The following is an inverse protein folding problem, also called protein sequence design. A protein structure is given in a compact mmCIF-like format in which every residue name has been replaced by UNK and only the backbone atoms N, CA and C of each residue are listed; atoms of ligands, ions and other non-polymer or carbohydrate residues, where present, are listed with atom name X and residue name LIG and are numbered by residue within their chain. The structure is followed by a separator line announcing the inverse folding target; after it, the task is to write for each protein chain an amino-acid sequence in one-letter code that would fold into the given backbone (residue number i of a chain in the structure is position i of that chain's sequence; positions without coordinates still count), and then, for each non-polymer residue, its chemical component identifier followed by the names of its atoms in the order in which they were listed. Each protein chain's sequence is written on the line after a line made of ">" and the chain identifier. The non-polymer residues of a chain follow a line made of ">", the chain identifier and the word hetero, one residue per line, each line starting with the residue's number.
data_IF_513155106735
#
_entry.id   IF_513155106735
#
_cell.length_a   1.000
_cell.length_b   1.000
_cell.length_c   1.000
_cell.angle_alpha   90.00
_cell.angle_beta   90.00
_cell.angle_gamma   90.00
#
_symmetry.space_group_name_H-M   'P 1'
#
loop_
_entity.id
_entity.type
_entity.pdbx_description
1 polymer ?
#
# COMPACT_ATOMS: atom_id res chain seq x y z
N UNK A 1 47.10 51.66 1.19
CA UNK A 1 47.33 50.25 1.25
C UNK A 1 46.24 50.04 0.72
N UNK A 2 45.99 49.12 -0.58
CA UNK A 2 46.75 48.37 -1.34
C UNK A 2 46.72 46.85 -0.87
N UNK A 3 45.86 46.36 -1.23
CA UNK A 3 45.29 44.88 -0.79
C UNK A 3 44.16 44.19 -1.88
N UNK A 4 44.57 44.14 -3.51
CA UNK A 4 43.88 43.29 -4.16
C UNK A 4 44.16 41.85 -4.67
N UNK A 5 44.00 40.79 -5.62
CA UNK A 5 42.69 40.14 -5.02
C UNK A 5 44.30 38.57 -5.35
N UNK A 6 44.06 37.70 -5.00
CA UNK A 6 44.32 36.37 -5.01
C UNK A 6 43.39 35.59 -5.91
N UNK A 7 43.63 35.64 -7.22
CA UNK A 7 43.29 34.78 -8.31
C UNK A 7 44.17 33.28 -8.01
N UNK A 8 43.38 31.96 -7.85
CA UNK A 8 44.28 31.20 -8.32
C UNK A 8 43.39 30.49 -9.42
N UNK A 9 44.22 30.09 -10.61
CA UNK A 9 43.90 29.86 -12.47
C UNK A 9 44.83 28.37 -12.14
N UNK A 10 43.71 28.12 -12.34
CA UNK A 10 44.04 26.43 -13.85
C UNK A 10 43.18 26.03 -13.82
N UNK A 11 43.16 25.35 -15.76
CA UNK A 11 44.54 25.80 -16.65
C UNK A 11 43.99 25.00 -17.70
N UNK A 12 43.71 26.00 -18.96
CA UNK A 12 43.13 25.75 -19.90
C UNK A 12 43.85 24.44 -21.00
N UNK A 13 43.11 23.47 -20.96
CA UNK A 13 43.19 22.28 -21.96
C UNK A 13 42.58 22.97 -23.21
N UNK A 14 42.67 23.76 -24.23
CA UNK A 14 42.39 23.65 -25.48
C UNK A 14 42.70 22.51 -26.20
N UNK A 15 41.90 21.72 -27.19
CA UNK A 15 42.05 21.05 -28.06
C UNK A 15 40.90 21.63 -29.09
N UNK A 16 41.51 22.28 -30.21
CA UNK A 16 41.15 22.76 -31.32
C UNK A 16 41.25 21.68 -32.24
N UNK A 17 39.83 20.89 -32.42
CA UNK A 17 39.61 20.43 -33.57
C UNK A 17 38.25 21.27 -34.61
N UNK A 18 39.22 21.61 -35.50
CA UNK A 18 37.92 21.95 -36.55
C UNK A 18 37.23 21.19 -37.49
N UNK A 19 36.20 20.91 -37.60
CA UNK A 19 35.88 20.56 -38.76
C UNK A 19 34.13 20.14 -38.42
N UNK A 20 33.47 20.82 -38.58
CA UNK A 20 32.02 20.96 -38.61
C UNK A 20 30.96 21.14 -40.13
N UNK A 21 30.21 20.28 -40.32
CA UNK A 21 29.02 19.63 -39.43
C UNK A 21 28.55 18.25 -40.28
N UNK A 22 28.41 17.03 -39.52
CA UNK A 22 27.10 16.28 -40.19
C UNK A 22 26.27 15.93 -38.72
N UNK A 23 25.45 16.70 -38.15
CA UNK A 23 24.32 16.24 -37.02
C UNK A 23 23.88 15.20 -37.34
N UNK A 24 24.25 13.78 -36.26
CA UNK A 24 23.31 12.31 -36.46
C UNK A 24 22.54 13.05 -35.64
N UNK A 25 21.61 13.55 -36.54
CA UNK A 25 19.95 13.73 -35.98
C UNK A 25 19.40 12.22 -35.64
N UNK A 26 20.01 11.40 -34.31
CA UNK A 26 19.11 10.69 -33.27
C UNK A 26 18.40 11.40 -32.65
N UNK A 27 16.92 12.32 -33.38
CA UNK A 27 15.93 12.16 -32.66
C UNK A 27 15.24 11.32 -31.75
N UNK A 28 15.87 11.06 -30.46
CA UNK A 28 15.00 10.09 -29.74
C UNK A 28 13.61 10.50 -29.49
N UNK A 29 12.43 10.07 -30.23
CA UNK A 29 11.28 10.07 -29.88
C UNK A 29 11.25 9.63 -28.19
N UNK A 30 11.19 10.39 -27.58
CA UNK A 30 10.50 10.39 -25.81
C UNK A 30 8.71 10.03 -26.74
N UNK A 31 8.28 8.65 -26.71
CA UNK A 31 7.14 8.45 -26.95
C UNK A 31 6.20 8.92 -26.05
N UNK A 32 5.30 9.64 -26.10
CA UNK A 32 4.81 10.33 -24.88
C UNK A 32 3.75 9.60 -23.80
N UNK A 33 4.36 8.96 -22.75
CA UNK A 33 3.89 8.64 -21.56
C UNK A 33 3.19 9.45 -20.73
N UNK A 34 2.91 10.84 -21.21
CA UNK A 34 2.41 12.00 -20.88
C UNK A 34 1.12 11.90 -20.14
N UNK A 35 0.45 10.92 -20.32
CA UNK A 35 -1.23 10.25 -20.09
C UNK A 35 -1.50 9.79 -18.79
N UNK A 36 -1.08 8.34 -18.39
CA UNK A 36 -0.91 8.35 -16.98
C UNK A 36 -0.10 9.12 -15.69
N UNK A 37 0.99 9.64 -16.41
CA UNK A 37 1.20 10.64 -15.44
C UNK A 37 0.90 11.91 -14.97
N UNK A 38 -0.18 12.49 -15.96
CA UNK A 38 -1.03 13.42 -16.03
C UNK A 38 -2.41 13.10 -15.12
N UNK A 39 -2.23 11.83 -15.21
CA UNK A 39 -3.99 11.45 -14.82
C UNK A 39 -3.99 11.72 -13.26
N UNK A 40 -2.39 10.37 -12.87
CA UNK A 40 -2.03 10.60 -11.16
C UNK A 40 -2.22 11.86 -10.39
N UNK A 41 -1.56 12.86 -11.16
CA UNK A 41 -1.20 14.02 -11.07
C UNK A 41 -2.48 14.45 -10.86
N UNK A 42 -3.64 14.47 -11.44
CA UNK A 42 -5.12 14.75 -11.70
C UNK A 42 -6.06 14.71 -10.41
N UNK A 43 -5.73 13.44 -10.27
CA UNK A 43 -6.13 12.44 -9.15
C UNK A 43 -5.51 12.74 -7.13
N UNK A 44 -4.34 12.88 -7.13
CA UNK A 44 -3.61 13.56 -6.12
C UNK A 44 -3.88 14.95 -5.97
N UNK A 45 -4.11 16.25 -7.18
CA UNK A 45 -4.53 17.31 -6.97
C UNK A 45 -6.28 17.12 -6.08
N UNK A 46 -7.12 16.38 -6.93
CA UNK A 46 -8.44 16.33 -6.35
C UNK A 46 -8.64 15.51 -5.04
N UNK A 47 -7.81 14.46 -4.86
CA UNK A 47 -7.52 14.05 -3.62
C UNK A 47 -7.15 14.93 -2.29
N UNK A 48 -6.42 15.94 -2.69
CA UNK A 48 -5.70 16.83 -1.59
C UNK A 48 -6.68 17.94 -1.81
N UNK A 49 -7.49 18.53 -2.84
CA UNK A 49 -8.40 19.89 -2.51
C UNK A 49 -9.80 19.08 -2.43
N UNK A 50 -9.98 18.16 -1.86
CA UNK A 50 -10.96 17.39 -1.06
C UNK A 50 -11.10 17.52 0.50
N UNK A 51 -11.62 18.23 1.58
CA UNK A 51 -11.44 18.42 2.75
C UNK A 51 -12.70 17.62 3.29
N UNK A 52 -13.06 16.93 3.01
CA UNK A 52 -14.24 15.74 3.74
C UNK A 52 -13.53 14.68 4.11
N UNK A 53 -13.12 14.43 5.03
CA UNK A 53 -12.53 12.91 5.48
C UNK A 53 -13.19 12.26 4.85
N UNK A 54 -14.52 11.88 5.36
CA UNK A 54 -15.23 10.97 4.68
C UNK A 54 -15.35 10.41 3.18
N UNK A 55 -15.59 11.40 2.37
CA UNK A 55 -15.95 11.55 1.60
C UNK A 55 -14.08 11.44 0.70
N UNK A 56 -13.28 11.33 0.44
CA UNK A 56 -11.75 11.48 0.40
C UNK A 56 -11.78 9.91 0.93
N UNK A 57 -12.18 9.17 2.01
CA UNK A 57 -11.79 8.08 2.35
C UNK A 57 -12.49 6.82 0.91
N UNK A 58 -14.02 7.21 0.81
CA UNK A 58 -14.84 6.45 0.17
C UNK A 58 -14.00 7.00 -1.36
N UNK A 59 -13.36 7.15 -1.66
CA UNK A 59 -13.11 8.10 -2.91
C UNK A 59 -11.43 7.74 -3.17
N UNK A 60 -10.82 6.88 -2.02
CA UNK A 60 -9.47 7.09 -2.40
C UNK A 60 -8.47 5.47 -3.16
N UNK A 61 -9.66 4.44 -3.27
CA UNK A 61 -9.80 3.27 -4.21
C UNK A 61 -9.10 4.39 -5.57
N UNK A 62 -9.62 5.51 -6.20
CA UNK A 62 -8.95 5.76 -7.14
C UNK A 62 -7.72 6.22 -7.35
N UNK A 63 -7.01 7.18 -6.47
CA UNK A 63 -6.25 7.58 -6.52
C UNK A 63 -5.16 6.17 -5.63
N UNK A 64 -5.55 5.58 -5.01
CA UNK A 64 -4.74 4.39 -4.84
C UNK A 64 -4.42 3.21 -5.54
N UNK A 65 -5.09 3.07 -6.67
CA UNK A 65 -5.11 2.24 -7.34
C UNK A 65 -3.89 2.52 -8.46
N UNK A 66 -4.19 4.12 -8.75
CA UNK A 66 -3.63 4.62 -9.76
C UNK A 66 -1.75 4.25 -9.40
N UNK A 67 -1.91 4.82 -7.66
CA UNK A 67 -0.38 4.66 -6.97
C UNK A 67 0.28 3.60 -7.05
N UNK A 68 -0.82 2.44 -6.90
CA UNK A 68 -0.03 0.63 -7.02
C UNK A 68 0.23 0.78 -8.46
N UNK A 69 -0.39 1.00 -9.36
CA UNK A 69 -0.19 0.59 -10.91
C UNK A 69 1.17 1.18 -11.29
N UNK A 70 1.21 2.82 -11.18
CA UNK A 70 2.51 3.79 -10.99
C UNK A 70 4.07 2.48 -10.18
N UNK A 71 3.61 2.61 -8.91
CA UNK A 71 4.56 1.61 -8.16
C UNK A 71 4.71 -0.09 -8.60
N UNK A 72 4.03 -0.25 -9.56
CA UNK A 72 4.28 -1.56 -10.33
C UNK A 72 5.08 -1.00 -11.47
N UNK A 73 4.58 -0.33 -11.98
CA UNK A 73 5.50 0.05 -13.51
C UNK A 73 7.14 0.65 -12.83
N UNK A 74 7.15 1.18 -12.43
CA UNK A 74 8.49 1.89 -11.78
C UNK A 74 9.26 0.50 -11.39
N UNK A 75 8.75 -0.55 -10.33
CA UNK A 75 9.40 -2.13 -10.00
C UNK A 75 9.93 -2.66 -11.41
N UNK A 76 8.89 -3.14 -12.24
CA UNK A 76 8.93 -3.82 -13.50
C UNK A 76 9.90 -2.93 -14.16
N UNK A 77 10.41 -1.75 -14.46
CA UNK A 77 11.58 -0.92 -14.78
C UNK A 77 12.86 -1.11 -14.33
N UNK A 78 13.05 -1.68 -12.82
CA UNK A 78 13.99 -1.74 -12.62
C UNK A 78 14.56 -0.75 -11.71
N UNK A 79 13.40 0.60 -11.07
CA UNK A 79 13.78 1.47 -10.61
C UNK A 79 12.74 1.56 -9.24
N UNK A 80 13.25 0.30 -7.99
CA UNK A 80 12.98 0.10 -7.06
C UNK A 80 13.03 1.69 -5.98
N UNK A 81 13.90 2.42 -6.66
CA UNK A 81 14.16 3.68 -5.61
C UNK A 81 12.61 5.07 -5.76
N UNK A 82 12.34 4.92 -7.42
CA UNK A 82 10.96 5.49 -7.52
C UNK A 82 9.57 4.71 -7.15
N UNK A 83 9.58 3.71 -7.06
CA UNK A 83 9.17 2.50 -6.52
C UNK A 83 8.81 3.03 -4.95
N UNK A 84 9.52 2.58 -4.50
CA UNK A 84 9.91 2.94 -3.08
C UNK A 84 8.78 3.88 -2.60
N UNK A 85 9.45 5.50 -3.10
CA UNK A 85 8.98 6.42 -2.85
C UNK A 85 7.60 6.96 -3.26
N UNK A 86 6.86 6.26 -4.32
CA UNK A 86 5.15 5.37 -4.60
C UNK A 86 5.07 5.03 -3.62
N UNK A 87 5.36 4.50 -2.89
CA UNK A 87 4.70 3.21 -1.75
C UNK A 87 4.68 4.02 -0.56
N UNK A 88 5.73 4.92 -0.17
CA UNK A 88 5.55 6.03 0.63
C UNK A 88 5.21 7.11 0.40
N UNK A 89 4.41 7.53 -0.41
CA UNK A 89 3.03 8.46 -0.53
C UNK A 89 1.50 8.04 -0.56
N UNK A 90 1.57 6.41 -1.07
CA UNK A 90 0.37 5.76 -0.31
C UNK A 90 0.05 5.66 0.60
N UNK A 91 1.50 5.29 1.81
CA UNK A 91 1.23 4.87 3.45
C UNK A 91 1.13 6.29 3.56
N UNK A 92 1.32 7.09 3.17
CA UNK A 92 1.52 8.64 4.00
C UNK A 92 0.01 9.42 3.61
N UNK A 93 -0.63 8.89 2.99
CA UNK A 93 -1.94 9.16 1.99
C UNK A 93 -3.24 8.75 3.04
N UNK A 94 -3.22 7.07 3.11
CA UNK A 94 -3.37 6.50 4.25
C UNK A 94 -3.42 7.34 5.48
N UNK A 95 -2.39 7.43 6.19
CA UNK A 95 -2.23 7.36 7.57
C UNK A 95 -2.80 8.91 7.62
N UNK A 96 -2.88 10.34 6.81
CA UNK A 96 -3.32 11.19 6.51
C UNK A 96 -4.90 11.33 6.74
N UNK A 97 -5.30 10.27 6.16
CA UNK A 97 -6.66 10.12 5.68
C UNK A 97 -7.39 9.46 7.46
N UNK A 98 -6.77 8.62 7.38
CA UNK A 98 -7.26 7.83 9.11
C UNK A 98 -7.00 8.66 10.15
N UNK A 99 -6.07 9.92 9.75
CA UNK A 99 -6.10 10.66 11.28
C UNK A 99 -6.92 11.49 10.90
N UNK A 100 -7.29 12.00 9.53
CA UNK A 100 -8.64 13.01 9.58
C UNK A 100 -9.88 12.36 10.44
N UNK A 101 -9.87 11.07 9.44
CA UNK A 101 -11.31 10.15 10.04
C UNK A 101 -11.84 10.38 11.41
N UNK A 102 -10.43 10.02 12.16
CA UNK A 102 -10.39 9.79 14.10
C UNK A 102 -10.39 11.59 14.51
N UNK A 103 -9.56 12.29 14.27
CA UNK A 103 -10.34 13.56 14.11
C UNK A 103 -11.40 14.21 14.06
N UNK A 104 -12.26 13.77 13.17
CA UNK A 104 -13.90 14.53 12.85
C UNK A 104 -14.80 13.61 13.91
N UNK A 105 -14.15 12.97 15.42
CA UNK A 105 -15.04 13.02 16.42
C UNK A 105 -16.04 11.78 16.27
N UNK A 106 -16.03 11.14 15.03
CA UNK A 106 -17.25 10.56 14.43
C UNK A 106 -16.57 8.99 15.18
N UNK A 107 -17.74 8.17 15.65
CA UNK A 107 -18.24 7.12 15.96
C UNK A 107 -18.00 6.07 15.06
N UNK A 108 -16.96 5.09 14.75
CA UNK A 108 -17.13 4.38 13.81
C UNK A 108 -17.69 2.64 13.96
N UNK A 109 -17.89 2.49 15.11
CA UNK A 109 -18.92 1.45 15.38
C UNK A 109 -20.21 1.62 15.31
N UNK A 110 -20.98 3.15 15.43
CA UNK A 110 -22.40 3.31 14.80
C UNK A 110 -22.28 4.08 13.25
N UNK A 111 -21.52 4.52 12.87
CA UNK A 111 -21.18 5.27 11.72
C UNK A 111 -20.22 4.88 11.11
N UNK A 112 -19.94 3.98 10.55
CA UNK A 112 -18.59 3.29 9.64
C UNK A 112 -18.32 3.62 8.04
N UNK A 113 -18.76 4.74 7.94
CA UNK A 113 -18.38 5.25 6.50
C UNK A 113 -17.35 6.12 6.89
N UNK A 114 -16.75 6.00 5.48
CA UNK A 114 -15.13 6.35 5.63
C UNK A 114 -14.25 5.17 5.88
N UNK A 115 -14.22 4.79 6.91
CA UNK A 115 -13.30 4.09 7.74
C UNK A 115 -13.64 2.81 6.93
N UNK A 116 -14.86 2.24 7.28
CA UNK A 116 -15.09 0.51 6.36
C UNK A 116 -14.68 0.46 4.99
N UNK A 117 -14.98 1.46 4.05
CA UNK A 117 -14.55 1.79 2.46
C UNK A 117 -12.67 1.26 2.91
N UNK A 118 -12.11 2.19 3.55
CA UNK A 118 -10.73 2.49 3.60
C UNK A 118 -10.56 0.92 4.16
N UNK A 119 -10.60 0.24 4.63
CA UNK A 119 -10.49 -1.09 5.73
C UNK A 119 -10.78 -2.40 4.68
N UNK A 120 -11.96 -2.11 3.38
CA UNK A 120 -12.07 -3.14 3.02
C UNK A 120 -10.89 -2.75 1.82
N UNK A 121 -10.81 -1.60 1.17
CA UNK A 121 -9.87 -1.49 0.21
C UNK A 121 -8.48 -2.03 0.74
N UNK A 122 -7.73 -1.64 1.55
CA UNK A 122 -6.50 -2.30 2.39
C UNK A 122 -6.40 -3.72 2.78
N UNK A 123 -7.56 -4.50 2.88
CA UNK A 123 -7.55 -6.05 2.78
C UNK A 123 -6.88 -6.36 1.53
N UNK A 124 -7.69 -6.07 0.14
CA UNK A 124 -7.42 -6.25 -0.96
C UNK A 124 -6.32 -6.28 -1.20
N UNK A 125 -5.52 -4.57 -1.31
CA UNK A 125 -4.64 -3.61 -1.36
C UNK A 125 -2.97 -4.49 -1.12
N UNK A 126 -3.27 -4.90 -0.04
CA UNK A 126 -1.88 -5.75 0.82
C UNK A 126 -1.60 -6.85 0.13
N UNK A 127 -2.51 -7.87 -0.57
CA UNK A 127 -1.85 -8.73 -1.74
C UNK A 127 -1.10 -8.02 -2.66
N UNK A 128 -1.68 -6.83 -3.17
CA UNK A 128 -0.87 -6.30 -4.38
C UNK A 128 0.03 -5.87 -3.68
N UNK A 129 0.21 -5.29 -2.70
CA UNK A 129 1.73 -4.48 -2.13
C UNK A 129 2.41 -5.74 -2.23
N UNK A 130 1.89 -6.88 -1.75
CA UNK A 130 2.96 -8.23 -1.61
C UNK A 130 3.66 -8.75 -2.93
N UNK A 131 2.81 -8.50 -3.76
CA UNK A 131 2.90 -9.11 -5.42
C UNK A 131 4.21 -8.14 -5.79
N UNK A 132 4.34 -6.72 -5.70
CA UNK A 132 4.88 -5.91 -6.33
C UNK A 132 6.45 -6.27 -5.40
N UNK A 133 6.09 -6.73 -4.18
CA UNK A 133 7.50 -6.35 -3.29
C UNK A 133 8.34 -7.75 -4.38
N UNK A 134 7.85 -8.88 -4.50
CA UNK A 134 8.21 -9.74 -4.98
C UNK A 134 9.06 -9.55 -6.58
N UNK A 135 8.47 -8.15 -6.92
CA UNK A 135 9.25 -7.60 -8.23
C UNK A 135 10.42 -7.16 -8.08
N UNK A 136 10.96 -6.39 -6.75
CA UNK A 136 11.93 -5.65 -6.35
C UNK A 136 12.93 -6.85 -6.24
N UNK A 137 14.15 -6.43 -6.77
CA UNK A 137 15.46 -7.76 -6.34
C UNK A 137 15.73 -7.76 -4.86
N UNK A 138 15.67 -8.85 -4.31
CA UNK A 138 15.99 -9.42 -3.07
C UNK A 138 16.59 -8.65 -2.17
N UNK A 139 17.65 -7.66 -2.44
CA UNK A 139 18.64 -6.88 -2.06
C UNK A 139 17.83 -5.35 -0.98
N UNK A 140 17.11 -4.78 -2.38
CA UNK A 140 16.10 -3.79 -2.04
C UNK A 140 14.90 -3.95 -1.94
N UNK A 141 14.17 -5.09 -0.87
CA UNK A 141 13.00 -5.23 -0.55
C UNK A 141 12.74 -4.95 1.06
N UNK A 142 13.77 -4.84 1.98
CA UNK A 142 13.62 -4.10 2.98
C UNK A 142 12.91 -3.25 3.74
N UNK A 143 13.07 -1.82 2.23
CA UNK A 143 12.34 -0.92 2.83
C UNK A 143 11.13 -0.71 2.50
N UNK A 144 10.44 -1.63 1.26
CA UNK A 144 9.18 -2.18 1.19
C UNK A 144 8.55 -2.72 2.20
N UNK A 145 8.89 -3.78 2.66
CA UNK A 145 8.58 -4.94 3.51
C UNK A 145 8.05 -3.65 5.22
N UNK A 146 8.99 -2.61 4.94
CA UNK A 146 8.70 -1.98 6.28
C UNK A 146 7.90 -1.37 6.23
N UNK A 147 7.50 -0.39 4.76
CA UNK A 147 6.56 0.05 4.66
C UNK A 147 5.29 -0.41 4.22
N UNK A 148 5.39 -1.58 3.76
CA UNK A 148 3.68 -2.78 3.88
C UNK A 148 3.46 -2.94 5.44
N UNK A 149 5.05 -3.27 6.49
CA UNK A 149 4.15 -3.67 7.86
C UNK A 149 3.43 -2.31 8.03
N UNK A 150 3.85 -1.37 7.92
CA UNK A 150 2.81 0.25 8.36
C UNK A 150 1.58 0.65 7.77
N UNK A 151 1.39 -0.06 6.55
CA UNK A 151 0.30 -0.38 5.74
C UNK A 151 -0.84 -1.06 5.77
N UNK A 152 0.01 -2.49 6.90
CA UNK A 152 -0.91 -3.67 7.46
C UNK A 152 -1.18 -3.15 9.40
N UNK A 153 -0.54 -2.17 9.57
CA UNK A 153 -0.72 -1.89 10.95
C UNK A 153 -1.92 -0.81 10.86
N UNK A 154 -2.32 0.07 9.50
CA UNK A 154 -3.23 0.97 9.44
C UNK A 154 -5.02 0.41 9.25
N UNK A 155 -4.75 -0.72 8.34
CA UNK A 155 -5.77 -2.18 8.31
C UNK A 155 -6.17 -2.25 9.54
N UNK A 156 -4.98 -2.71 10.49
CA UNK A 156 -5.25 -3.67 11.90
C UNK A 156 -5.88 -2.46 12.78
N UNK A 157 -5.35 -1.20 12.69
CA UNK A 157 -6.13 0.06 13.25
C UNK A 157 -7.08 0.02 13.03
N UNK A 158 -7.84 0.91 11.58
CA UNK A 158 -8.84 0.75 10.60
C UNK A 158 -9.92 -0.58 11.60
N UNK A 159 -9.77 -1.98 11.95
CA UNK A 159 -10.62 -3.08 12.01
C UNK A 159 -11.03 -2.81 13.74
N UNK A 160 -9.50 -2.32 14.68
CA UNK A 160 -10.42 -2.46 16.09
C UNK A 160 -11.24 -1.13 16.06
N UNK A 161 -10.98 0.08 15.10
CA UNK A 161 -11.68 0.96 15.67
C UNK A 161 -12.99 0.70 14.84
N UNK A 162 -13.73 0.10 14.45
CA UNK A 162 -14.76 -0.08 13.54
C UNK A 162 -15.55 -1.32 14.74
N UNK A 163 -14.43 -2.16 14.93
CA UNK A 163 -14.83 -3.19 15.91
C UNK A 163 -14.26 -3.05 17.66
N UNK A 164 -14.48 -2.39 18.43
CA UNK A 164 -14.04 -2.41 19.84
C UNK A 164 -14.54 -3.15 20.52
N UNK A 165 -16.20 -3.87 20.61
CA UNK A 165 -16.46 -4.81 21.31
C UNK A 165 -16.01 -5.91 20.81
N UNK A 166 -14.85 -6.66 20.87
CA UNK A 166 -14.94 -8.10 20.31
C UNK A 166 -15.72 -8.90 21.42
N UNK A 167 -16.03 -9.87 21.13
CA UNK A 167 -16.81 -10.82 21.79
C UNK A 167 -15.71 -12.02 22.77
N UNK A 168 -15.53 -11.43 23.87
CA UNK A 168 -14.19 -12.20 24.79
C UNK A 168 -14.82 -13.53 24.95
N UNK A 169 -13.77 -14.60 24.36
CA UNK A 169 -13.70 -15.71 24.16
C UNK A 169 -14.21 -16.79 23.44
N UNK A 170 -13.75 -16.81 22.13
CA UNK A 170 -13.71 -18.41 21.72
C UNK A 170 -13.10 -19.45 22.56
N UNK A 171 -13.26 -19.30 24.19
CA UNK A 171 -13.51 -20.48 24.72
C UNK A 171 -14.82 -21.58 24.53
N UNK A 172 -15.05 -21.68 23.41
CA UNK A 172 -15.49 -23.19 23.49
C UNK A 172 -15.59 -23.94 25.16
N UNK A 173 -16.65 -23.50 25.41
CA UNK A 173 -17.24 -24.69 25.99
C UNK A 173 -16.95 -26.12 26.51
N UNK A 174 -15.58 -26.53 26.48
CA UNK A 174 -15.26 -28.02 26.42
C UNK A 174 -16.35 -28.53 27.87
N UNK A 175 -17.29 -28.79 27.69
CA UNK A 175 -18.25 -29.92 28.31
C UNK A 175 -17.66 -31.33 27.86
N UNK A 176 -16.79 -31.60 29.08
CA UNK A 176 -16.91 -33.32 28.52
C UNK A 176 -17.70 -33.94 27.75
N UNK A 177 -18.29 -34.18 26.59
CA UNK A 177 -18.85 -35.46 25.85
C UNK A 177 -18.66 -36.67 27.13
N UNK A 178 -19.06 -36.61 27.89
CA UNK A 178 -18.98 -37.70 29.32
C UNK A 178 -20.18 -38.10 29.18
N UNK A 179 -20.98 -38.77 27.98
CA UNK A 179 -22.43 -39.55 28.18
C UNK A 179 -22.24 -40.06 27.04
N UNK A 180 -21.71 -41.23 25.99
CA UNK A 180 -21.95 -41.82 25.27
C UNK A 180 -21.87 -43.07 25.80
N UNK A 181 -23.78 -43.13 25.85
CA UNK A 181 -24.07 -44.28 26.52
C UNK A 181 -23.40 -45.46 26.08
N UNK A 182 -22.81 -46.22 27.38
CA UNK A 182 -22.66 -47.67 27.04
C UNK A 182 -23.80 -48.31 26.97
N UNK A 183 -23.61 -49.25 25.43
CA UNK A 183 -24.71 -49.90 25.57
C UNK A 183 -24.22 -50.99 26.48
N UNK A 184 -25.96 -51.84 27.42
CA UNK A 184 -25.46 -53.06 28.31
C UNK A 184 -25.08 -54.04 27.10
N UNK A 185 -24.10 -54.90 27.46
CA UNK A 185 -23.92 -55.71 27.15
C UNK A 185 -25.21 -57.24 27.55
N UNK A 186 -25.54 -57.63 26.68
CA UNK A 186 -26.44 -58.96 27.38
C UNK A 186 -28.13 -58.67 27.19
N UNK A 187 -28.45 -59.21 25.70
CA UNK A 187 -29.78 -59.75 25.71
C UNK A 187 -29.90 -60.77 24.28
N UNK A 188 -29.32 -61.84 24.89
CA UNK A 188 -29.88 -62.83 23.49
C UNK A 188 -31.01 -63.77 24.49
N UNK A 189 -32.32 -63.65 23.24
CA UNK A 189 -33.54 -64.11 23.22
C UNK A 189 -34.04 -64.31 21.96
N UNK A 190 -34.04 -65.57 21.52
CA UNK A 190 -34.94 -66.21 20.86
C UNK A 190 -35.85 -65.65 19.55
N UNK A 191 -35.14 -66.10 18.16
CA UNK A 191 -36.19 -66.23 17.53
C UNK A 191 -35.82 -67.61 16.54
N UNK A 192 -36.64 -68.83 17.30
CA UNK A 192 -37.06 -70.29 16.20
C UNK A 192 -38.19 -70.52 16.02
N UNK A 193 -38.33 -70.88 15.10
CA UNK A 193 -39.94 -71.47 14.78
C UNK A 193 -40.33 -70.49 13.84
N UNK A 194 -40.72 -70.41 12.48
CA UNK A 194 -41.44 -71.36 11.58
C UNK A 194 -40.73 -71.48 10.36
#
# INVERSE_FOLDING_TARGET
>A
MSGKPIAALVLLAAYAVMGSPLSAAVSISTATSAFPEARLGALREQFQADHDAVHRAKNFWKLGDALLAEMRTEAEAGDAAAAQRTFEEFRGDLRSMLGALKQSGRNAEQHPSGFKELQIYLRKTLRDLDQIILIVPFEQRRPFETTRRDVAAIDDELFHILFPRQPAGGTGDKTPRSQRHERPAGQEANYAHS
#
